data_IF_249480539400
#
_entry.id   IF_249480539400
#
_cell.length_a   1.000
_cell.length_b   1.000
_cell.length_c   1.000
_cell.angle_alpha   90.00
_cell.angle_beta   90.00
_cell.angle_gamma   90.00
#
_symmetry.space_group_name_H-M   'P 1'
#
loop_
_entity.id
_entity.type
_entity.pdbx_description
1 polymer ?
#
# COMPACT_ATOMS: atom_id res chain seq x y z
N UNK A 1 -15.93 14.43 3.60
CA UNK A 1 -15.04 14.06 2.95
C UNK A 1 -13.97 13.40 4.12
N UNK A 2 -13.69 12.60 3.94
CA UNK A 2 -12.48 12.05 5.13
C UNK A 2 -11.06 11.28 4.08
N UNK A 3 -10.08 11.28 4.33
CA UNK A 3 -8.88 10.89 4.17
C UNK A 3 -8.05 10.16 4.79
N UNK A 4 -7.44 9.14 4.92
CA UNK A 4 -6.74 7.62 5.85
C UNK A 4 -5.77 8.40 6.70
N UNK A 5 -5.06 9.46 5.67
CA UNK A 5 -3.80 9.74 6.79
C UNK A 5 -3.68 11.37 6.25
N UNK A 6 -2.71 12.12 7.16
CA UNK A 6 -2.74 13.32 6.69
C UNK A 6 -1.77 13.70 5.26
N UNK A 7 -0.36 12.62 5.11
CA UNK A 7 -0.14 12.44 3.54
C UNK A 7 -1.10 12.26 2.47
N UNK A 8 -2.07 11.57 2.71
CA UNK A 8 -3.29 11.43 1.62
C UNK A 8 -4.03 12.46 1.44
N UNK A 9 -4.53 13.38 2.17
CA UNK A 9 -4.87 14.52 2.11
C UNK A 9 -3.70 15.42 1.83
N UNK A 10 -2.93 15.17 1.63
CA UNK A 10 -2.08 16.94 1.18
C UNK A 10 -1.53 16.60 -0.50
N UNK A 11 -1.63 14.70 -0.49
CA UNK A 11 -1.34 14.48 -2.14
C UNK A 11 -2.67 14.92 -3.11
N UNK A 12 -3.86 14.71 -2.19
CA UNK A 12 -5.28 15.49 -2.80
C UNK A 12 -5.21 16.77 -3.05
N UNK A 13 -4.89 17.74 -2.04
CA UNK A 13 -4.85 18.65 -2.45
C UNK A 13 -3.94 19.91 -3.41
N UNK A 14 -2.32 18.88 -3.35
CA UNK A 14 -1.00 19.16 -4.50
C UNK A 14 -2.39 18.67 -5.53
N UNK A 15 -2.55 17.56 -5.53
CA UNK A 15 -3.23 17.49 -7.25
C UNK A 15 -4.52 17.99 -7.39
N UNK A 16 -5.25 18.52 -6.92
CA UNK A 16 -6.09 19.67 -6.90
C UNK A 16 -5.04 21.08 -7.42
N UNK A 17 -4.51 21.58 -6.95
CA UNK A 17 -3.41 22.27 -7.39
C UNK A 17 -3.17 22.37 -8.77
N UNK A 18 -2.40 21.49 -9.01
CA UNK A 18 -1.86 20.87 -10.54
C UNK A 18 -2.96 20.74 -11.72
N UNK A 19 -3.87 20.54 -11.26
CA UNK A 19 -5.02 20.52 -12.17
C UNK A 19 -6.03 21.44 -12.46
N UNK A 20 -6.22 22.12 -11.20
CA UNK A 20 -6.94 23.73 -11.69
C UNK A 20 -5.60 24.54 -11.65
N UNK A 21 -4.80 24.69 -11.90
CA UNK A 21 -3.79 25.30 -12.05
C UNK A 21 -3.47 26.39 -10.80
N UNK A 22 -3.61 25.82 -9.56
CA UNK A 22 -3.42 26.71 -8.20
C UNK A 22 -2.20 26.63 -7.62
N UNK A 23 -1.56 27.43 -7.04
CA UNK A 23 -0.28 27.29 -5.92
C UNK A 23 -0.64 26.99 -4.24
N UNK A 24 -1.10 25.65 -4.04
CA UNK A 24 -1.71 25.40 -2.93
C UNK A 24 -0.62 24.81 -1.94
N UNK A 25 -0.40 25.81 -1.07
CA UNK A 25 0.61 25.25 0.32
C UNK A 25 -0.07 24.98 1.51
N UNK A 26 0.78 24.39 2.35
CA UNK A 26 0.85 23.92 4.05
C UNK A 26 0.91 25.05 5.19
N UNK A 27 0.20 26.00 5.43
CA UNK A 27 0.89 27.31 6.20
C UNK A 27 1.25 26.23 7.32
N UNK A 28 -0.08 25.82 8.00
CA UNK A 28 -0.17 24.85 9.37
C UNK A 28 -0.27 23.10 8.64
N UNK A 29 0.66 22.56 9.90
CA UNK A 29 0.65 21.16 9.80
C UNK A 29 0.94 20.70 11.51
N UNK A 30 0.34 20.75 11.82
CA UNK A 30 0.28 20.38 13.40
C UNK A 30 0.02 18.78 13.55
N UNK A 31 0.15 18.02 14.32
CA UNK A 31 -0.25 16.45 14.66
C UNK A 31 -1.66 16.38 14.14
N UNK A 32 -2.67 17.64 14.86
CA UNK A 32 -3.62 16.99 14.71
C UNK A 32 -4.66 17.73 13.70
N UNK A 33 -4.29 18.83 12.93
CA UNK A 33 -4.82 19.75 12.02
C UNK A 33 -3.74 20.12 11.04
N UNK A 34 -4.28 20.35 9.30
CA UNK A 34 -3.67 20.70 8.53
C UNK A 34 -4.31 21.83 7.95
N UNK A 35 -3.69 22.85 7.45
CA UNK A 35 -4.76 24.24 6.48
C UNK A 35 -3.82 23.79 5.54
N UNK A 36 -4.64 23.70 4.44
CA UNK A 36 -4.62 24.21 2.90
C UNK A 36 -4.91 25.01 2.87
N UNK A 37 -3.75 26.12 1.49
CA UNK A 37 -3.90 27.76 1.51
C UNK A 37 -3.29 27.67 0.16
N UNK A 38 -4.06 28.71 -0.50
CA UNK A 38 -3.27 29.33 -1.89
C UNK A 38 -2.48 30.21 -1.51
N UNK A 39 -1.26 30.19 -1.99
CA UNK A 39 0.20 30.99 -1.87
C UNK A 39 -0.34 32.59 -2.10
N UNK A 40 -0.80 32.77 -2.85
CA UNK A 40 -1.29 34.30 -3.27
C UNK A 40 -2.59 34.79 -1.85
N UNK A 41 -2.65 33.75 -0.85
CA UNK A 41 -3.82 34.36 0.18
C UNK A 41 -5.02 34.78 -0.13
N UNK A 42 -5.66 34.20 -1.44
CA UNK A 42 -6.84 34.63 -1.99
C UNK A 42 -8.11 34.17 -1.14
N UNK A 43 -7.92 34.14 -0.54
CA UNK A 43 -9.31 33.62 0.27
C UNK A 43 -9.95 32.18 0.54
N UNK A 44 -9.15 31.19 -0.17
CA UNK A 44 -9.00 29.92 -0.86
C UNK A 44 -8.46 29.03 0.48
N UNK A 45 -8.98 28.44 0.95
CA UNK A 45 -8.58 27.64 2.08
C UNK A 45 -9.29 25.92 2.22
N UNK A 46 -8.62 25.09 2.79
CA UNK A 46 -9.15 23.71 3.28
C UNK A 46 -8.77 23.45 4.74
N UNK A 47 -9.12 23.35 5.91
CA UNK A 47 -8.85 22.90 7.24
C UNK A 47 -9.13 21.30 7.57
N UNK A 48 -8.30 20.73 7.36
CA UNK A 48 -9.09 19.29 7.72
C UNK A 48 -8.25 18.83 9.07
N UNK A 49 -8.50 17.86 10.10
CA UNK A 49 -8.51 17.97 11.31
C UNK A 49 -8.72 16.06 11.52
N UNK A 50 -7.64 15.72 12.39
CA UNK A 50 -7.80 14.44 12.40
C UNK A 50 -8.76 13.85 13.50
N UNK A 51 -9.85 12.65 13.30
CA UNK A 51 -10.68 12.00 13.94
C UNK A 51 -10.67 12.50 15.23
N UNK A 52 -11.35 11.74 16.81
CA UNK A 52 -11.07 12.25 17.92
C UNK A 52 -10.49 10.76 17.98
N UNK A 53 -9.50 10.79 19.24
CA UNK A 53 -8.81 9.87 19.65
C UNK A 53 -9.75 8.52 20.02
N UNK A 54 -11.09 8.85 20.32
CA UNK A 54 -11.75 7.48 20.40
C UNK A 54 -12.68 7.10 19.43
N UNK A 55 -12.58 7.61 18.20
CA UNK A 55 -13.10 6.80 17.19
C UNK A 55 -11.74 5.80 16.52
N UNK A 56 -12.35 4.74 15.99
CA UNK A 56 -11.75 3.32 15.47
C UNK A 56 -10.96 4.24 14.24
N UNK A 57 -10.94 5.07 13.56
CA UNK A 57 -10.32 5.40 12.49
C UNK A 57 -9.25 6.93 13.33
N UNK A 58 -9.11 6.90 14.09
CA UNK A 58 -8.44 7.95 14.85
C UNK A 58 -7.01 8.52 13.95
N UNK A 59 -6.38 7.66 13.13
CA UNK A 59 -5.15 8.44 12.01
C UNK A 59 -6.37 9.02 11.04
N UNK A 60 -7.47 8.96 10.63
CA UNK A 60 -7.87 9.90 9.45
C UNK A 60 -8.35 10.96 9.83
N UNK A 61 -7.97 11.34 8.20
CA UNK A 61 -8.29 13.12 8.22
C UNK A 61 -9.41 13.71 7.78
N UNK A 62 -10.35 14.44 8.72
CA UNK A 62 -11.50 14.61 8.16
C UNK A 62 -11.23 16.66 8.29
N UNK A 63 -12.50 16.84 6.73
CA UNK A 63 -12.24 18.07 6.25
C UNK A 63 -13.06 19.35 7.34
N UNK A 64 -13.31 19.45 8.03
CA UNK A 64 -13.99 20.24 8.96
C UNK A 64 -14.72 21.64 8.45
N UNK A 65 -13.63 22.81 7.61
CA UNK A 65 -14.32 23.74 7.18
C UNK A 65 -13.11 23.99 5.86
N UNK A 66 -13.56 24.68 4.92
CA UNK A 66 -13.37 25.19 3.76
C UNK A 66 -14.07 26.91 2.86
N UNK A 67 -13.28 27.18 2.19
CA UNK A 67 -13.51 28.37 1.11
C UNK A 67 -12.92 27.51 -0.33
N UNK A 68 -13.80 27.29 -1.05
CA UNK A 68 -13.50 26.84 -2.21
C UNK A 68 -13.38 28.25 -3.35
N UNK A 69 -14.22 29.02 -3.49
CA UNK A 69 -13.67 30.33 -4.19
C UNK A 69 -12.13 31.22 -4.05
N UNK A 70 -12.15 31.24 -5.41
CA UNK A 70 -10.70 31.68 -5.66
C UNK A 70 -11.01 33.27 -5.94
N UNK A 71 -10.56 34.16 -5.34
CA UNK A 71 -10.24 35.32 -6.33
C UNK A 71 -8.88 35.71 -7.03
N UNK A 72 -7.98 34.52 -7.10
CA UNK A 72 -6.86 35.15 -8.02
C UNK A 72 -7.38 34.09 -9.62
N UNK A 73 -6.51 34.59 -10.40
CA UNK A 73 -5.70 34.15 -11.04
C UNK A 73 -5.34 32.65 -11.43
N UNK A 74 -5.13 31.74 -12.52
CA UNK A 74 -4.77 30.39 -12.44
C UNK A 74 -3.11 30.79 -13.00
N UNK A 75 -1.85 30.05 -12.57
CA UNK A 75 -0.99 30.37 -12.65
C UNK A 75 -0.48 28.99 -13.79
N UNK A 76 0.35 29.49 -14.08
CA UNK A 76 1.38 28.61 -15.47
C UNK A 76 2.54 27.85 -15.11
N UNK A 77 2.92 27.79 -13.79
CA UNK A 77 3.72 27.32 -13.20
C UNK A 77 3.82 26.33 -12.02
N UNK A 78 3.89 25.38 -11.29
CA UNK A 78 3.23 24.74 -10.36
C UNK A 78 4.79 24.12 -9.37
N UNK A 79 4.71 24.86 -8.07
CA UNK A 79 6.03 24.05 -7.37
C UNK A 79 5.85 22.76 -6.59
N UNK A 80 4.71 21.82 -6.79
CA UNK A 80 4.39 20.64 -6.65
C UNK A 80 4.83 19.62 -7.65
N UNK A 81 5.38 20.09 -9.20
CA UNK A 81 5.53 19.61 -9.84
C UNK A 81 7.28 19.61 -9.85
N UNK A 82 7.52 18.36 -9.20
CA UNK A 82 9.13 18.73 -8.71
C UNK A 82 9.61 17.29 -9.61
N UNK A 83 10.60 17.31 -9.91
CA UNK A 83 11.21 16.12 -10.61
C UNK A 83 11.12 14.81 -9.90
N UNK A 84 10.57 14.35 -8.42
CA UNK A 84 10.50 13.54 -7.64
C UNK A 84 8.39 13.12 -8.51
N UNK A 85 7.77 14.19 -8.40
CA UNK A 85 6.55 13.78 -8.73
C UNK A 85 6.07 13.54 -10.20
N UNK A 86 7.51 13.93 -10.81
CA UNK A 86 7.13 13.63 -12.41
C UNK A 86 7.58 12.72 -12.78
N UNK A 87 8.70 11.67 -12.17
CA UNK A 87 9.47 10.60 -11.80
C UNK A 87 8.28 9.44 -11.58
N UNK A 88 7.84 9.67 -10.31
CA UNK A 88 6.18 8.96 -10.22
C UNK A 88 5.37 8.71 -10.81
N UNK A 89 5.02 9.73 -10.77
CA UNK A 89 3.57 10.23 -11.68
C UNK A 89 3.51 9.44 -13.28
N UNK A 90 4.85 9.55 -13.98
CA UNK A 90 5.00 8.94 -15.24
C UNK A 90 6.04 7.39 -14.90
N UNK A 91 5.69 6.90 -13.79
CA UNK A 91 6.79 5.75 -13.62
C UNK A 91 6.84 4.94 -14.94
N UNK A 92 5.94 4.26 -15.14
CA UNK A 92 5.27 3.88 -15.96
C UNK A 92 4.96 3.87 -17.27
N UNK A 93 5.19 4.97 -18.12
CA UNK A 93 5.89 5.21 -19.42
C UNK A 93 7.61 5.27 -19.32
N UNK A 94 7.95 5.74 -18.15
CA UNK A 94 9.57 5.44 -18.18
C UNK A 94 10.28 4.13 -18.24
N UNK A 95 9.32 3.31 -17.78
CA UNK A 95 9.39 1.82 -17.69
C UNK A 95 9.24 1.15 -19.32
N UNK A 96 8.31 1.98 -19.99
CA UNK A 96 8.23 0.84 -21.32
C UNK A 96 8.96 1.82 -22.36
N UNK A 97 9.70 3.53 -21.79
CA UNK A 97 10.56 3.94 -23.18
C UNK A 97 11.25 5.09 -22.00
N UNK A 98 12.30 4.00 -21.65
CA UNK A 98 13.68 4.73 -20.76
C UNK A 98 14.24 6.23 -21.42
N UNK A 99 14.71 6.00 -22.78
CA UNK A 99 14.95 7.32 -23.59
C UNK A 99 14.09 8.02 -23.73
N UNK A 100 13.06 8.57 -22.69
CA UNK A 100 11.86 9.51 -23.05
C UNK A 100 12.66 10.52 -23.14
N UNK A 101 12.39 11.21 -24.30
CA UNK A 101 12.98 12.55 -24.48
C UNK A 101 12.86 13.47 -23.28
N UNK A 102 13.41 14.25 -23.25
CA UNK A 102 13.03 15.53 -22.13
C UNK A 102 12.20 16.52 -22.96
N UNK A 103 12.23 17.31 -24.06
CA UNK A 103 11.02 17.55 -24.74
C UNK A 103 9.99 16.78 -24.44
N UNK A 104 9.47 15.77 -25.01
CA UNK A 104 8.65 14.86 -25.00
C UNK A 104 7.70 15.12 -23.23
N UNK A 105 8.94 14.80 -22.23
CA UNK A 105 8.70 15.13 -20.72
C UNK A 105 7.75 16.76 -20.36
N UNK A 106 8.36 17.60 -21.46
CA UNK A 106 7.96 18.87 -21.49
C UNK A 106 6.59 19.11 -21.94
N UNK A 107 6.70 18.64 -22.97
CA UNK A 107 4.79 18.59 -23.71
C UNK A 107 4.14 17.85 -23.09
N UNK A 108 4.57 16.75 -22.37
CA UNK A 108 3.64 16.19 -21.64
C UNK A 108 2.84 16.51 -20.71
N UNK A 109 3.49 17.63 -19.58
CA UNK A 109 2.80 18.73 -18.78
C UNK A 109 2.66 19.80 -19.30
N UNK A 110 2.50 20.30 -21.04
CA UNK A 110 2.06 21.00 -21.15
C UNK A 110 0.56 20.56 -21.50
N UNK A 111 0.70 19.48 -21.28
CA UNK A 111 -1.38 19.19 -21.16
C UNK A 111 -1.93 19.64 -20.45
N UNK A 112 -1.44 19.82 -19.14
CA UNK A 112 -2.16 20.39 -17.94
C UNK A 112 -1.93 21.87 -17.82
N UNK A 113 -1.66 22.45 -19.06
CA UNK A 113 -1.58 24.14 -19.54
C UNK A 113 -0.52 24.43 -18.76
N UNK A 114 0.45 23.63 -18.21
CA UNK A 114 1.22 23.94 -17.47
C UNK A 114 3.06 24.20 -18.03
N UNK A 115 3.98 24.86 -17.39
CA UNK A 115 5.42 24.93 -17.92
C UNK A 115 6.12 24.29 -16.97
N UNK A 116 7.41 23.65 -17.45
CA UNK A 116 8.51 23.06 -16.11
C UNK A 116 9.90 23.21 -16.78
N UNK A 117 10.89 23.79 -15.94
CA UNK A 117 12.31 23.89 -16.54
C UNK A 117 12.65 22.81 -17.15
N UNK A 118 13.24 22.91 -18.60
CA UNK A 118 14.42 21.45 -18.67
C UNK A 118 14.74 20.52 -17.72
N UNK A 119 16.08 21.31 -16.74
CA UNK A 119 16.55 20.60 -15.99
C UNK A 119 15.53 19.54 -14.88
N UNK A 120 14.58 19.87 -14.79
CA UNK A 120 13.67 19.59 -13.88
C UNK A 120 13.12 18.18 -14.54
N UNK A 121 12.74 18.36 -16.05
CA UNK A 121 12.66 16.96 -16.67
C UNK A 121 13.75 16.11 -16.69
N UNK A 122 14.65 16.69 -16.90
CA UNK A 122 16.06 15.60 -16.57
C UNK A 122 16.37 14.91 -15.71
N UNK A 123 16.41 15.66 -14.20
CA UNK A 123 16.28 15.40 -13.12
C UNK A 123 15.31 14.18 -12.81
N UNK A 124 13.95 14.51 -13.50
CA UNK A 124 12.96 13.42 -12.97
C UNK A 124 13.15 12.17 -14.24
N UNK A 125 13.73 12.50 -15.54
CA UNK A 125 14.12 10.94 -16.12
C UNK A 125 14.86 9.99 -15.01
N UNK A 126 16.69 10.60 -14.29
CA UNK A 126 17.17 10.41 -14.03
C UNK A 126 16.83 9.38 -12.84
N UNK A 127 15.50 10.52 -11.82
CA UNK A 127 15.66 9.60 -10.36
C UNK A 127 14.28 8.60 -11.28
N UNK A 128 13.70 8.13 -12.05
CA UNK A 128 12.69 6.99 -12.67
C UNK A 128 13.88 6.02 -12.70
N UNK A 129 14.74 5.98 -13.86
CA UNK A 129 15.75 4.94 -14.13
C UNK A 129 16.04 4.66 -13.13
N UNK A 130 16.53 5.16 -12.24
CA UNK A 130 17.42 4.94 -10.87
C UNK A 130 16.30 4.26 -9.70
N UNK A 131 14.78 4.18 -9.78
CA UNK A 131 14.08 3.75 -9.53
C UNK A 131 13.88 2.12 -9.99
N UNK A 132 13.57 2.10 -11.48
CA UNK A 132 13.04 1.09 -12.04
C UNK A 132 14.49 0.30 -12.26
N UNK A 133 16.14 0.36 -12.03
CA UNK A 133 17.17 -0.59 -12.23
C UNK A 133 17.32 -1.06 -10.55
N UNK A 134 16.98 0.25 -9.79
CA UNK A 134 16.80 -0.40 -8.20
C UNK A 134 15.89 -1.36 -7.82
N UNK A 135 14.90 -1.39 -8.54
CA UNK A 135 13.62 -2.16 -8.11
C UNK A 135 13.99 -3.61 -8.96
N UNK A 136 14.69 -3.63 -10.18
CA UNK A 136 14.79 -4.74 -11.31
C UNK A 136 16.32 -5.46 -10.18
N UNK A 137 17.22 -4.92 -9.74
CA UNK A 137 18.42 -5.65 -9.24
C UNK A 137 18.27 -6.25 -7.40
N UNK A 138 17.24 -5.61 -7.12
CA UNK A 138 16.21 -6.21 -6.00
C UNK A 138 15.57 -7.57 -6.14
N UNK A 139 14.75 -7.17 -7.73
CA UNK A 139 13.65 -8.41 -7.88
C UNK A 139 14.73 -9.58 -8.52
N UNK A 140 15.92 -9.45 -8.75
CA UNK A 140 16.82 -10.07 -9.73
C UNK A 140 17.45 -10.91 -8.25
N UNK A 141 17.57 -10.51 -7.47
CA UNK A 141 18.35 -10.73 -6.08
C UNK A 141 17.36 -11.34 -5.21
N UNK A 142 16.19 -11.27 -5.13
CA UNK A 142 14.51 -12.30 -4.77
C UNK A 142 15.04 -13.44 -5.36
N UNK A 143 14.73 -13.45 -6.64
CA UNK A 143 14.87 -14.93 -7.87
C UNK A 143 15.80 -15.71 -7.64
N UNK A 144 17.12 -15.06 -7.50
CA UNK A 144 18.40 -15.68 -7.10
C UNK A 144 18.49 -16.48 -5.71
N UNK A 145 17.64 -15.93 -4.94
CA UNK A 145 17.29 -16.44 -3.15
C UNK A 145 16.27 -17.58 -2.99
N UNK A 146 15.46 -17.16 -4.10
CA UNK A 146 14.54 -18.16 -4.55
C UNK A 146 14.67 -19.05 -4.69
N UNK A 147 15.35 -18.98 -6.13
CA UNK A 147 15.90 -20.82 -6.89
C UNK A 147 16.49 -21.52 -5.94
N UNK A 148 17.82 -21.14 -5.46
CA UNK A 148 18.73 -21.71 -4.40
C UNK A 148 17.98 -22.17 -3.37
N UNK A 149 16.87 -21.69 -2.50
CA UNK A 149 15.75 -22.04 -1.97
C UNK A 149 14.97 -23.35 -2.12
N UNK A 150 14.62 -23.44 -3.41
CA UNK A 150 13.69 -24.25 -3.85
C UNK A 150 13.14 -25.64 -3.80
N UNK A 151 14.66 -26.26 -3.63
CA UNK A 151 15.02 -27.28 -3.95
C UNK A 151 14.85 -27.67 -2.42
N UNK A 152 15.24 -27.05 -1.14
CA UNK A 152 15.70 -27.62 0.96
C UNK A 152 13.87 -27.25 1.00
N UNK A 153 12.95 -25.98 0.48
CA UNK A 153 11.70 -25.92 0.87
C UNK A 153 11.24 -26.87 0.35
N UNK A 154 11.06 -27.92 -1.07
CA UNK A 154 10.52 -28.93 -1.62
C UNK A 154 10.69 -30.04 -0.63
N UNK A 155 12.70 -30.27 -0.40
CA UNK A 155 12.43 -31.60 0.65
C UNK A 155 11.99 -31.70 1.68
N UNK A 156 11.69 -30.54 2.44
CA UNK A 156 11.25 -30.28 4.54
C UNK A 156 9.69 -30.01 3.61
N UNK A 157 9.05 -29.83 2.67
CA UNK A 157 7.68 -29.93 2.77
C UNK A 157 7.44 -31.61 2.42
N UNK A 158 7.66 -32.21 1.94
CA UNK A 158 8.10 -33.93 1.09
C UNK A 158 8.70 -34.43 2.79
N UNK A 159 9.14 -34.24 2.67
CA UNK A 159 9.49 -34.70 4.15
C UNK A 159 8.69 -34.12 5.70
N UNK A 160 8.05 -33.31 5.97
CA UNK A 160 7.08 -32.72 6.64
C UNK A 160 5.60 -33.56 6.35
N UNK A 161 4.82 -33.38 4.57
CA UNK A 161 3.84 -34.78 4.25
C UNK A 161 4.20 -36.24 4.83
N UNK A 162 5.34 -36.81 4.70
CA UNK A 162 5.43 -38.34 4.88
C UNK A 162 5.56 -38.73 6.57
N UNK A 163 5.97 -37.34 7.43
CA UNK A 163 5.30 -37.46 8.44
C UNK A 163 4.30 -37.13 9.28
N UNK A 164 3.75 -36.52 8.79
CA UNK A 164 2.35 -35.90 8.96
C UNK A 164 1.26 -37.28 8.93
N UNK A 165 1.52 -37.84 7.42
CA UNK A 165 0.87 -39.03 7.06
C UNK A 165 1.06 -40.26 7.81
N UNK A 166 2.07 -40.35 8.19
CA UNK A 166 2.53 -41.54 9.20
C UNK A 166 1.99 -41.49 10.48
N UNK A 167 2.26 -40.01 11.03
CA UNK A 167 1.57 -39.48 12.41
C UNK A 167 -0.03 -40.21 12.54
N UNK A 168 -0.71 -39.98 11.62
CA UNK A 168 -2.37 -39.93 11.09
C UNK A 168 -2.06 -41.22 11.22
N UNK A 169 -1.92 -41.89 10.08
CA UNK A 169 -1.80 -43.42 10.34
C UNK A 169 -1.67 -44.37 11.58
N UNK A 170 -0.33 -43.95 12.24
CA UNK A 170 -0.14 -44.66 13.48
C UNK A 170 -1.50 -43.92 14.57
N UNK A 171 -2.18 -42.79 14.50
CA UNK A 171 -3.05 -42.64 15.65
C UNK A 171 -4.73 -43.40 14.90
N UNK A 172 -4.91 -43.72 13.97
CA UNK A 172 -5.61 -44.78 13.62
C UNK A 172 -5.90 -45.87 13.82
N UNK A 173 -4.10 -46.60 13.54
CA UNK A 173 -4.28 -47.95 13.92
C UNK A 173 -4.39 -48.10 15.46
N UNK A 174 -3.76 -47.23 16.07
CA UNK A 174 -4.29 -47.03 17.70
C UNK A 174 -5.59 -47.02 18.26
N UNK A 175 -6.68 -46.04 17.88
CA UNK A 175 -7.68 -45.68 17.90
C UNK A 175 -8.78 -47.32 17.44
N UNK A 176 -8.00 -48.04 16.39
CA UNK A 176 -8.88 -49.12 16.04
C UNK A 176 -8.44 -50.29 16.94
N UNK A 177 -6.98 -50.25 17.22
CA UNK A 177 -6.73 -51.54 18.44
C UNK A 177 -7.18 -51.28 20.19
N UNK A 178 -8.16 -50.22 20.18
CA UNK A 178 -8.08 -49.90 21.54
C UNK A 178 -10.05 -49.86 21.77
N UNK A 179 -10.52 -50.35 20.75
CA UNK A 179 -11.98 -50.67 20.02
C UNK A 179 -12.07 -52.37 20.34
N UNK A 180 -10.66 -52.89 20.23
CA UNK A 180 -11.08 -54.20 19.99
C UNK A 180 -10.62 -55.00 21.67
N UNK A 181 -10.74 -54.34 22.59
CA UNK A 181 -10.72 -55.34 24.27
C UNK A 181 -11.93 -56.26 24.10
N UNK A 182 -11.84 -57.58 24.29
CA UNK A 182 -13.44 -58.07 24.05
C UNK A 182 -14.12 -57.78 25.96
N UNK A 183 -15.24 -56.98 26.16
CA UNK A 183 -15.73 -57.38 27.65
C UNK A 183 -15.65 -58.28 27.77
N UNK A 184 -15.38 -57.83 29.35
CA UNK A 184 -15.71 -58.46 30.78
C UNK A 184 -16.40 -60.00 30.47
N UNK A 185 -15.89 -60.85 31.27
CA UNK A 185 -17.88 -61.84 31.26
C UNK A 185 -18.11 -61.25 32.35
N UNK A 186 -19.74 -61.14 32.72
CA UNK A 186 -20.58 -60.60 33.51
C UNK A 186 -21.05 -61.75 33.94
N UNK A 187 -20.62 -61.53 35.71
CA UNK A 187 -21.49 -62.61 36.13
C UNK A 187 -23.26 -62.68 36.14
N UNK A 188 -23.40 -63.39 35.75
CA UNK A 188 -25.46 -63.94 35.79
C UNK A 188 -25.68 -64.29 37.39
N UNK A 189 -26.28 -63.49 38.27
CA UNK A 189 -27.22 -63.58 39.40
C UNK A 189 -28.73 -64.01 38.66
N UNK A 190 -29.05 -65.24 39.47
CA UNK A 190 -30.01 -65.51 39.43
C UNK A 190 -30.80 -66.50 40.24
N UNK A 191 -31.49 -65.87 41.71
CA UNK A 191 -32.29 -66.35 42.66
C UNK A 191 -33.64 -66.09 41.75
N UNK A 192 -34.92 -66.78 41.93
CA UNK A 192 -35.11 -68.21 42.63
C UNK A 192 -36.54 -68.45 42.37
N UNK A 193 -37.18 -69.54 42.61
CA UNK A 193 -38.55 -70.07 42.78
C UNK A 193 -38.68 -71.55 41.66
N UNK A 194 -39.05 -72.37 41.85
CA UNK A 194 -40.08 -72.82 42.80
C UNK A 194 -39.96 -74.86 42.73
N UNK A 195 -39.98 -75.68 43.32
CA UNK A 195 -41.53 -76.35 44.32
C UNK A 195 -40.45 -76.62 45.89
#
# INVERSE_FOLDING_TARGET
MVFANNHEFKEACKEYGIKHRYQIHFPTNDKKRVKATHFKKCGWYIWASKLNPKDPTYMSMQIKSRKFEHACGKVFTNFHITSKWLASHYLEIFRHDPDWSIPGIITRVKAYTLTINPIKAWRARELALKAINGDEAVQYGRYILDTGNKAIITMLEMIRNKLMTKLFKKRDMKQKDSSQTPPMPTRATQETLHD
#
